data_IF_157485205962
#
_entry.id   IF_157485205962
#
_cell.length_a   1.000
_cell.length_b   1.000
_cell.length_c   1.000
_cell.angle_alpha   90.00
_cell.angle_beta   90.00
_cell.angle_gamma   90.00
#
_symmetry.space_group_name_H-M   'P 1'
#
loop_
_entity.id
_entity.type
_entity.pdbx_description
1 polymer ?
#
# COMPACT_ATOMS: atom_id res chain seq x y z
N UNK A 1 -27.88 -4.15 -12.23
CA UNK A 1 -27.48 -5.43 -11.28
C UNK A 1 -29.17 -5.30 -10.29
N UNK A 2 -28.79 -4.14 -9.96
CA UNK A 2 -29.95 -3.73 -8.60
C UNK A 2 -31.42 -4.30 -8.73
N UNK A 3 -31.99 -3.79 -10.00
CA UNK A 3 -33.30 -4.27 -10.44
C UNK A 3 -33.69 -5.69 -11.14
N UNK A 4 -32.37 -6.24 -11.53
CA UNK A 4 -32.31 -7.59 -11.59
C UNK A 4 -32.08 -8.27 -10.93
N UNK A 5 -31.66 -8.11 -9.96
CA UNK A 5 -31.67 -8.32 -8.48
C UNK A 5 -33.11 -8.53 -7.75
N UNK A 6 -33.64 -7.65 -7.82
CA UNK A 6 -34.79 -7.60 -6.66
C UNK A 6 -36.24 -8.08 -8.30
N UNK A 7 -35.69 -8.24 -9.41
CA UNK A 7 -37.10 -9.03 -9.98
C UNK A 7 -36.68 -10.68 -10.37
N UNK A 8 -35.16 -10.89 -9.66
CA UNK A 8 -35.65 -12.30 -9.72
C UNK A 8 -35.07 -12.95 -7.79
N UNK A 9 -35.86 -11.92 -7.44
CA UNK A 9 -36.00 -12.21 -5.81
C UNK A 9 -34.69 -12.93 -4.96
N UNK A 10 -33.48 -12.16 -5.47
CA UNK A 10 -32.00 -13.03 -4.79
C UNK A 10 -31.25 -11.87 -5.41
N UNK A 11 -30.20 -11.57 -4.64
CA UNK A 11 -28.95 -11.32 -4.80
C UNK A 11 -27.80 -11.67 -6.32
N UNK A 12 -28.02 -10.82 -7.27
CA UNK A 12 -27.06 -11.37 -8.35
C UNK A 12 -25.64 -10.76 -8.99
N UNK A 13 -25.22 -10.31 -7.83
CA UNK A 13 -23.58 -9.51 -7.79
C UNK A 13 -23.19 -9.17 -6.17
N UNK A 14 -22.21 -10.54 -6.14
CA UNK A 14 -21.65 -10.25 -4.62
C UNK A 14 -20.53 -9.47 -4.56
N UNK A 15 -19.41 -9.42 -5.91
CA UNK A 15 -18.25 -8.80 -5.79
C UNK A 15 -18.55 -8.65 -7.45
N UNK A 16 -18.40 -7.07 -7.39
CA UNK A 16 -17.55 -6.41 -7.89
C UNK A 16 -16.12 -6.46 -8.44
N UNK A 17 -15.22 -7.17 -9.52
CA UNK A 17 -13.80 -7.39 -9.71
C UNK A 17 -13.94 -6.22 -11.28
N UNK A 18 -12.04 -5.72 -10.78
CA UNK A 18 -12.14 -4.91 -11.91
C UNK A 18 -10.36 -5.36 -12.11
N UNK A 19 -9.60 -4.52 -13.07
CA UNK A 19 -8.49 -4.98 -13.09
C UNK A 19 -8.02 -3.05 -13.30
N UNK A 20 -6.35 -3.16 -12.65
CA UNK A 20 -6.11 -1.95 -12.31
C UNK A 20 -4.17 -2.33 -12.72
N UNK A 21 -4.04 -1.72 -13.53
CA UNK A 21 -2.59 -1.17 -13.95
C UNK A 21 -2.45 0.56 -13.95
N UNK A 22 -1.70 0.95 -12.79
CA UNK A 22 -0.95 2.36 -13.20
C UNK A 22 -0.74 2.64 -14.49
N UNK A 23 -1.08 3.65 -14.58
CA UNK A 23 -0.42 4.36 -16.16
C UNK A 23 0.49 5.49 -15.80
N UNK A 24 1.26 5.66 -14.53
CA UNK A 24 2.38 6.23 -14.23
C UNK A 24 3.20 6.35 -15.52
N UNK A 25 3.88 7.42 -15.63
CA UNK A 25 4.91 7.54 -16.56
C UNK A 25 5.97 8.25 -15.75
N UNK A 26 7.07 8.15 -16.07
CA UNK A 26 8.72 8.86 -15.38
C UNK A 26 8.30 9.85 -16.87
N UNK A 27 9.30 11.13 -16.75
CA UNK A 27 9.63 12.16 -17.07
C UNK A 27 10.30 11.92 -18.38
N UNK A 28 10.54 10.35 -18.88
CA UNK A 28 10.82 9.84 -20.29
C UNK A 28 9.78 9.61 -20.84
N UNK A 29 8.82 9.67 -20.69
CA UNK A 29 7.14 8.84 -20.79
C UNK A 29 7.17 7.99 -20.90
N UNK A 30 7.51 6.80 -20.51
CA UNK A 30 7.57 5.47 -20.19
C UNK A 30 6.63 4.89 -18.99
N UNK A 31 6.02 4.36 -19.13
CA UNK A 31 4.82 3.34 -18.22
C UNK A 31 5.49 2.60 -17.67
N UNK A 32 5.29 2.83 -15.91
CA UNK A 32 6.16 1.77 -15.21
C UNK A 32 5.86 0.17 -14.98
N UNK A 33 4.74 0.18 -15.72
CA UNK A 33 3.94 -1.50 -15.31
C UNK A 33 4.05 -2.21 -17.22
N UNK A 34 4.78 -1.21 -18.23
CA UNK A 34 4.62 -1.37 -19.44
C UNK A 34 6.35 -1.53 -19.70
N UNK A 35 6.66 -0.33 -20.50
CA UNK A 35 7.39 -0.09 -21.89
C UNK A 35 8.47 0.24 -20.34
N UNK A 36 8.52 1.10 -18.92
CA UNK A 36 9.46 1.31 -17.82
C UNK A 36 9.14 -0.21 -16.65
N UNK A 37 8.63 -1.41 -17.25
CA UNK A 37 8.23 -2.25 -15.85
C UNK A 37 9.86 -2.66 -15.37
N UNK A 38 10.77 -3.37 -16.28
CA UNK A 38 11.95 -3.25 -15.60
C UNK A 38 12.61 -1.94 -15.19
N UNK A 39 12.68 -0.55 -15.36
CA UNK A 39 13.63 -0.02 -15.52
C UNK A 39 13.50 0.62 -14.09
N UNK A 40 14.55 0.83 -13.48
CA UNK A 40 15.43 0.73 -12.04
C UNK A 40 15.87 2.76 -11.85
N UNK A 41 16.06 2.76 -13.38
CA UNK A 41 16.40 4.62 -12.64
C UNK A 41 15.46 5.14 -12.05
N UNK A 42 16.31 6.31 -11.10
CA UNK A 42 15.57 7.73 -10.59
C UNK A 42 14.48 7.78 -10.69
N UNK A 43 13.48 8.38 -11.51
CA UNK A 43 12.85 8.65 -11.91
C UNK A 43 11.36 7.88 -12.07
N UNK A 44 12.01 7.05 -12.92
CA UNK A 44 10.99 5.96 -13.01
C UNK A 44 10.65 5.16 -11.45
N UNK A 45 11.45 5.03 -11.25
CA UNK A 45 11.70 4.49 -9.41
C UNK A 45 10.42 5.16 -8.81
N UNK A 46 10.99 6.39 -8.79
CA UNK A 46 9.79 7.19 -7.88
C UNK A 46 8.48 7.47 -8.51
N UNK A 47 8.05 7.65 -10.12
CA UNK A 47 6.92 7.47 -10.37
C UNK A 47 6.49 6.44 -9.60
N UNK A 48 6.80 5.35 -10.04
CA UNK A 48 6.61 3.95 -9.32
C UNK A 48 6.18 3.76 -7.77
N UNK A 49 6.94 4.66 -7.47
CA UNK A 49 6.20 4.44 -5.92
C UNK A 49 5.74 5.19 -5.48
N UNK A 50 5.52 6.18 -6.37
CA UNK A 50 3.93 7.23 -6.02
C UNK A 50 3.16 6.85 -6.48
N UNK A 51 3.15 5.71 -7.67
CA UNK A 51 1.64 5.78 -8.49
C UNK A 51 0.80 5.15 -7.25
N UNK A 52 0.97 3.91 -6.12
CA UNK A 52 -0.27 3.61 -5.21
C UNK A 52 -1.35 4.73 -4.43
N UNK A 53 -0.96 6.03 -4.13
CA UNK A 53 -1.36 6.76 -3.61
C UNK A 53 -2.67 7.78 -5.10
N UNK A 54 -2.99 7.04 -5.94
CA UNK A 54 -4.15 6.99 -7.26
C UNK A 54 -5.13 6.00 -6.52
N UNK A 55 -4.76 4.77 -6.07
CA UNK A 55 -5.90 4.31 -5.50
C UNK A 55 -6.59 4.86 -4.11
N UNK A 56 -6.25 6.02 -3.06
CA UNK A 56 -6.58 6.41 -2.26
C UNK A 56 -6.76 7.83 -1.80
N UNK A 57 -5.22 8.49 -2.38
CA UNK A 57 -5.32 10.40 -1.82
C UNK A 57 -5.76 10.72 -2.90
N UNK A 58 -6.91 11.67 -2.16
CA UNK A 58 -7.38 12.66 -3.27
C UNK A 58 -6.33 14.13 -3.23
N UNK A 59 -5.48 13.84 -2.64
CA UNK A 59 -4.35 15.20 -3.39
C UNK A 59 -3.34 14.77 -3.75
N UNK A 60 -3.46 13.48 -4.60
CA UNK A 60 -2.52 12.96 -5.75
C UNK A 60 -3.29 13.01 -7.04
N UNK A 61 -3.91 13.89 -7.96
CA UNK A 61 -4.64 13.98 -8.88
C UNK A 61 -4.59 15.29 -9.19
N UNK A 62 -4.73 15.45 -10.74
CA UNK A 62 -5.41 16.65 -11.10
C UNK A 62 -6.45 17.18 -11.14
N UNK A 63 -6.78 18.41 -10.65
CA UNK A 63 -8.04 18.86 -10.71
C UNK A 63 -8.70 19.51 -11.96
N UNK A 64 -7.87 19.84 -13.06
CA UNK A 64 -8.16 20.13 -14.34
C UNK A 64 -7.92 19.53 -15.46
N UNK A 65 -9.08 18.65 -15.94
CA UNK A 65 -9.29 18.10 -16.89
C UNK A 65 -8.69 18.27 -18.37
N UNK A 66 -7.82 17.71 -19.03
CA UNK A 66 -6.92 17.60 -20.08
C UNK A 66 -5.45 18.28 -19.78
N UNK A 67 -4.94 18.84 -18.29
CA UNK A 67 -3.60 19.36 -17.63
C UNK A 67 -3.40 18.11 -16.73
N UNK A 68 -2.18 18.13 -16.51
CA UNK A 68 -1.33 16.90 -15.32
C UNK A 68 -0.67 18.27 -14.64
N UNK A 69 -1.27 18.57 -13.68
CA UNK A 69 -0.69 19.75 -12.91
C UNK A 69 -0.54 19.72 -11.55
N UNK A 70 -0.78 18.08 -11.28
CA UNK A 70 -0.23 17.26 -9.80
C UNK A 70 -0.13 16.09 -9.94
N UNK A 71 0.27 15.00 -9.05
CA UNK A 71 -0.19 13.67 -9.09
C UNK A 71 0.44 12.88 -10.04
N UNK A 72 -0.39 11.79 -10.70
CA UNK A 72 0.69 10.84 -11.38
C UNK A 72 0.42 11.61 -12.79
N UNK A 73 1.57 11.28 -13.19
CA UNK A 73 1.72 11.51 -15.11
C UNK A 73 1.08 10.70 -15.77
N UNK A 74 -0.11 10.41 -15.97
CA UNK A 74 -1.40 9.35 -16.79
C UNK A 74 -1.89 10.28 -17.49
N UNK A 75 -2.73 8.73 -18.42
CA UNK A 75 -3.79 9.74 -19.76
C UNK A 75 -4.77 9.55 -18.37
N UNK A 76 -4.79 8.96 -17.50
CA UNK A 76 -6.30 9.01 -16.59
C UNK A 76 -6.12 10.23 -15.74
N UNK A 77 -4.84 10.45 -15.09
CA UNK A 77 -5.73 11.64 -14.37
C UNK A 77 -5.29 12.51 -15.05
N UNK A 78 -4.53 13.19 -16.34
CA UNK A 78 -5.04 13.88 -17.67
C UNK A 78 -6.78 14.06 -17.62
N UNK A 79 -7.59 12.94 -18.11
CA UNK A 79 -8.45 13.21 -19.17
C UNK A 79 -9.53 12.58 -18.10
N UNK A 80 -9.33 11.53 -16.94
CA UNK A 80 -10.43 11.15 -16.11
C UNK A 80 -10.07 11.67 -14.50
N UNK A 81 -9.92 12.39 -14.01
CA UNK A 81 -9.17 13.05 -12.75
C UNK A 81 -10.91 12.75 -11.56
N UNK A 82 -12.08 12.76 -12.40
CA UNK A 82 -12.93 12.84 -11.81
C UNK A 82 -13.23 10.88 -11.16
N UNK A 83 -12.61 10.08 -11.80
CA UNK A 83 -12.85 8.83 -11.29
C UNK A 83 -11.35 8.60 -10.35
N UNK A 84 -10.06 9.46 -10.00
CA UNK A 84 -9.92 9.45 -8.78
C UNK A 84 -9.83 10.04 -7.49
N UNK A 85 -9.28 9.97 -6.28
CA UNK A 85 -8.73 8.56 -6.53
C UNK A 85 -9.97 7.01 -6.16
N UNK A 86 -9.01 6.08 -6.72
CA UNK A 86 -9.94 4.91 -7.73
C UNK A 86 -10.80 4.74 -6.07
N UNK A 87 -10.19 3.95 -5.29
CA UNK A 87 -10.92 2.84 -4.27
C UNK A 87 -12.32 3.51 -4.11
N UNK A 88 -11.96 5.06 -3.04
CA UNK A 88 -12.99 5.80 -2.71
C UNK A 88 -13.74 5.99 -3.82
N UNK A 89 -13.58 6.01 -5.02
CA UNK A 89 -14.47 6.47 -5.64
C UNK A 89 -15.85 5.09 -6.09
N UNK A 90 -15.47 3.70 -6.21
CA UNK A 90 -15.85 2.84 -6.86
C UNK A 90 -16.55 1.84 -5.32
N UNK A 91 -16.21 2.55 -4.12
CA UNK A 91 -17.06 1.88 -2.76
C UNK A 91 -18.18 3.18 -2.80
N UNK A 92 -18.09 4.45 -3.03
CA UNK A 92 -19.02 5.05 -2.82
C UNK A 92 -20.06 4.69 -3.94
N UNK A 93 -19.75 4.33 -5.14
CA UNK A 93 -20.77 4.01 -6.16
C UNK A 93 -20.94 2.31 -5.84
N UNK A 94 -20.71 1.66 -4.81
CA UNK A 94 -21.07 0.36 -4.74
C UNK A 94 -22.32 1.21 -3.33
N UNK A 95 -22.20 1.82 -2.43
CA UNK A 95 -23.01 2.22 -1.54
C UNK A 95 -24.06 3.06 -2.16
N UNK A 96 -23.69 3.34 -3.20
CA UNK A 96 -25.44 4.04 -3.75
C UNK A 96 -26.04 3.26 -4.68
N UNK A 97 -25.50 2.39 -5.53
CA UNK A 97 -26.09 1.96 -6.39
C UNK A 97 -26.59 0.42 -5.85
N UNK A 98 -25.77 -0.42 -5.16
CA UNK A 98 -26.13 -1.63 -4.86
C UNK A 98 -24.74 -2.18 -3.10
N UNK A 99 -25.83 -1.53 -2.50
CA UNK A 99 -24.65 -1.63 -0.96
C UNK A 99 -24.61 -3.03 -0.80
N UNK A 100 -23.36 -3.37 -0.43
CA UNK A 100 -22.92 -4.80 0.35
C UNK A 100 -22.05 -5.90 -0.44
N UNK A 101 -21.94 -4.69 -1.90
CA UNK A 101 -20.99 -5.25 -2.70
C UNK A 101 -19.67 -5.18 -2.57
N UNK A 102 -18.47 -6.55 -2.03
CA UNK A 102 -17.32 -6.08 -2.36
C UNK A 102 -16.78 -6.21 -3.13
N UNK A 103 -15.75 -5.21 -3.25
CA UNK A 103 -14.55 -4.79 -3.91
C UNK A 103 -13.55 -5.80 -4.33
N UNK A 104 -13.08 -6.35 -5.52
CA UNK A 104 -12.17 -7.22 -5.68
C UNK A 104 -11.35 -6.41 -6.90
N UNK A 105 -9.90 -6.72 -6.77
CA UNK A 105 -8.68 -6.29 -7.86
C UNK A 105 -8.11 -7.51 -8.48
N UNK A 106 -8.64 -8.00 -9.80
CA UNK A 106 -7.97 -9.29 -9.85
C UNK A 106 -7.09 -9.59 -10.64
N UNK A 107 -6.79 -8.36 -11.28
CA UNK A 107 -5.36 -8.06 -11.74
C UNK A 107 -4.89 -6.79 -11.19
N UNK A 108 -3.74 -6.60 -10.87
CA UNK A 108 -2.82 -5.43 -10.35
C UNK A 108 -1.34 -5.50 -11.02
N UNK A 109 -0.06 -4.80 -11.26
CA UNK A 109 0.79 -5.15 -10.92
C UNK A 109 1.87 -3.72 -11.54
N UNK A 110 2.81 -3.13 -10.44
CA UNK A 110 3.20 -1.86 -10.37
C UNK A 110 4.85 -2.23 -11.02
N UNK A 111 5.45 -3.47 -11.66
CA UNK A 111 6.48 -3.22 -12.47
C UNK A 111 7.52 -3.61 -11.17
N UNK A 112 8.82 -3.88 -11.78
CA UNK A 112 9.86 -3.89 -11.19
C UNK A 112 10.10 -4.98 -10.03
N UNK A 113 9.65 -6.48 -10.17
CA UNK A 113 9.42 -7.04 -9.51
C UNK A 113 10.72 -8.07 -8.49
N UNK A 114 11.95 -7.01 -9.05
CA UNK A 114 13.31 -7.66 -8.40
C UNK A 114 14.07 -5.98 -7.99
N UNK A 115 13.49 -5.69 -8.40
CA UNK A 115 14.13 -4.06 -7.69
C UNK A 115 13.37 -3.13 -6.36
N UNK A 116 13.66 -2.76 -5.36
CA UNK A 116 13.51 -2.04 -4.49
C UNK A 116 11.86 -0.92 -4.42
N UNK A 117 12.28 -0.51 -5.85
CA UNK A 117 11.22 0.43 -5.91
C UNK A 117 9.99 -0.84 -6.56
N UNK A 118 9.79 -1.36 -6.80
CA UNK A 118 8.84 -2.67 -7.11
C UNK A 118 8.29 -3.33 -5.87
N UNK A 119 8.97 -3.39 -5.01
CA UNK A 119 8.68 -4.26 -3.61
C UNK A 119 8.46 -3.21 -3.03
N UNK A 120 8.51 -1.63 -2.47
CA UNK A 120 7.50 -0.52 -2.14
C UNK A 120 6.63 -0.27 -2.43
N UNK A 121 6.77 -0.34 -3.49
CA UNK A 121 4.97 0.18 -3.94
C UNK A 121 4.31 -1.08 -3.98
N UNK A 122 4.87 -2.22 -3.81
CA UNK A 122 3.75 -3.67 -3.65
C UNK A 122 3.11 -3.66 -2.28
N UNK A 123 4.66 -3.41 -1.57
CA UNK A 123 4.09 -2.92 0.62
C UNK A 123 2.97 -2.07 0.31
N UNK A 124 3.23 -1.24 -0.47
CA UNK A 124 2.23 0.20 -0.10
C UNK A 124 0.79 -0.29 -0.28
N UNK A 125 0.82 -0.72 -1.73
CA UNK A 125 -0.57 -1.36 -2.26
C UNK A 125 -1.29 -2.34 -1.46
N UNK A 126 -0.89 -3.52 -0.88
CA UNK A 126 -1.39 -4.24 0.06
C UNK A 126 -1.78 -3.83 1.11
N UNK A 127 -0.71 -2.49 1.70
CA UNK A 127 -1.10 -1.76 2.78
C UNK A 127 -2.36 -1.14 2.80
N UNK A 128 -2.30 -0.38 1.19
CA UNK A 128 -3.80 0.62 1.04
C UNK A 128 -5.12 -0.55 0.35
N UNK A 129 -4.75 -2.17 0.43
CA UNK A 129 -6.21 -3.13 0.29
C UNK A 129 -6.54 -3.13 1.30
N UNK A 130 -5.62 -3.42 2.48
CA UNK A 130 -6.22 -3.63 3.28
C UNK A 130 -6.56 -2.65 4.33
N UNK A 131 -6.13 -1.53 4.50
CA UNK A 131 -6.97 -0.28 4.66
C UNK A 131 -8.26 0.14 4.29
N UNK A 132 -8.37 0.08 3.26
CA UNK A 132 -9.72 0.10 2.23
C UNK A 132 -10.82 -1.43 2.14
N UNK A 133 -10.34 -2.15 2.34
CA UNK A 133 -11.02 -3.24 2.65
C UNK A 133 -11.30 -3.80 1.38
N UNK A 134 -10.23 -3.48 0.22
CA UNK A 134 -10.92 -4.72 -0.29
C UNK A 134 -10.59 -6.17 -0.62
N UNK A 135 -11.78 -6.87 -0.50
CA UNK A 135 -11.97 -7.89 -0.71
C UNK A 135 -11.24 -9.36 -0.66
N UNK A 136 -10.65 -8.90 -2.29
CA UNK A 136 -9.51 -9.86 -2.62
C UNK A 136 -8.51 -9.03 -4.07
N UNK A 137 -7.46 -9.54 -3.72
CA UNK A 137 -6.58 -8.93 -4.97
C UNK A 137 -5.60 -9.99 -5.51
N UNK A 138 -5.37 -10.04 -6.61
CA UNK A 138 -4.73 -10.73 -7.57
C UNK A 138 -3.70 -10.17 -8.21
N UNK A 139 -2.35 -10.64 -7.73
CA UNK A 139 -1.07 -9.86 -8.85
C UNK A 139 -0.87 -10.20 -10.50
N UNK A 140 -0.99 -10.11 -11.20
CA UNK A 140 -0.60 -10.41 -12.59
C UNK A 140 0.82 -9.82 -13.04
N UNK A 141 1.74 -10.83 -12.69
CA UNK A 141 2.83 -11.05 -12.62
C UNK A 141 3.94 -12.19 -12.54
N UNK A 142 4.88 -12.38 -13.17
CA UNK A 142 5.77 -13.43 -12.71
C UNK A 142 6.07 -13.37 -10.77
N UNK A 143 6.95 -14.13 -10.11
CA UNK A 143 7.73 -13.55 -9.06
C UNK A 143 8.80 -13.43 -9.47
N UNK A 144 9.15 -12.44 -7.84
CA UNK A 144 10.55 -11.73 -7.95
C UNK A 144 11.40 -11.94 -6.93
N UNK A 145 12.35 -11.38 -6.55
CA UNK A 145 13.10 -11.32 -5.35
C UNK A 145 12.01 -9.92 -4.46
N UNK A 146 12.20 -8.76 -4.67
CA UNK A 146 11.54 -7.87 -3.94
C UNK A 146 10.11 -8.14 -3.70
N UNK A 147 9.10 -8.74 -4.92
CA UNK A 147 8.35 -8.38 -4.91
C UNK A 147 7.30 -9.80 -4.13
N UNK A 148 8.48 -10.67 -3.86
CA UNK A 148 8.47 -12.59 -2.37
C UNK A 148 8.18 -11.57 -1.49
N UNK A 149 9.35 -10.30 -1.06
CA UNK A 149 9.89 -9.31 0.32
C UNK A 149 8.54 -8.76 0.52
N UNK A 150 7.87 -8.09 -0.31
CA UNK A 150 6.46 -7.55 -0.35
C UNK A 150 5.18 -8.31 0.22
N UNK A 151 4.77 -9.43 -0.45
CA UNK A 151 4.08 -10.32 0.16
C UNK A 151 4.74 -10.95 1.85
N UNK A 152 6.15 -11.19 1.75
CA UNK A 152 6.35 -12.06 2.82
C UNK A 152 6.50 -10.96 4.31
N UNK A 153 6.74 -9.79 3.72
CA UNK A 153 6.16 -8.96 4.87
C UNK A 153 5.29 -9.21 5.53
N UNK A 154 3.70 -9.34 4.89
CA UNK A 154 2.78 -9.42 6.04
C UNK A 154 2.56 -10.75 5.83
N UNK A 155 2.79 -12.14 5.27
CA UNK A 155 2.67 -13.10 5.43
C UNK A 155 3.35 -14.04 6.37
N UNK A 156 5.15 -13.81 6.31
CA UNK A 156 5.52 -14.48 6.92
C UNK A 156 6.99 -14.12 7.41
N UNK A 157 6.99 -12.44 8.18
CA UNK A 157 7.94 -11.49 8.48
C UNK A 157 9.44 -12.58 8.88
N UNK A 158 9.12 -13.46 10.18
CA UNK A 158 10.05 -13.91 10.81
C UNK A 158 10.64 -15.62 9.99
N UNK A 159 10.31 -15.37 9.05
CA UNK A 159 10.57 -17.07 8.19
C UNK A 159 9.68 -17.96 9.11
N UNK A 160 9.29 -17.86 10.22
CA UNK A 160 8.16 -19.03 10.45
C UNK A 160 6.53 -18.81 10.54
N UNK A 161 6.09 -18.35 9.15
CA UNK A 161 4.57 -18.04 9.27
C UNK A 161 4.31 -17.11 9.90
N UNK A 162 4.85 -16.90 10.89
CA UNK A 162 4.13 -15.75 11.64
C UNK A 162 3.82 -13.91 10.30
N UNK A 163 2.38 -13.59 10.81
CA UNK A 163 1.60 -12.49 9.34
C UNK A 163 1.72 -11.36 10.10
N UNK A 164 1.15 -9.86 9.44
CA UNK A 164 0.78 -9.28 10.24
C UNK A 164 -1.11 -9.52 10.25
N UNK A 165 -1.23 -8.30 11.20
CA UNK A 165 -2.53 -9.06 11.74
C UNK A 165 -3.81 -8.54 10.86
N UNK A 166 -4.80 -9.17 11.23
CA UNK A 166 -6.38 -9.65 10.79
C UNK A 166 -7.35 -8.29 10.49
N UNK A 167 -7.53 -7.61 11.22
CA UNK A 167 -7.67 -6.42 11.64
C UNK A 167 -6.57 -5.10 11.53
N UNK A 168 -7.18 -3.61 10.60
CA UNK A 168 -6.88 -2.93 10.49
C UNK A 168 -7.74 -1.84 11.22
N UNK A 169 -6.05 -1.57 11.94
CA UNK A 169 -6.54 0.17 12.73
C UNK A 169 -6.15 1.44 12.29
N UNK A 170 -6.24 2.45 12.66
CA UNK A 170 -6.41 3.71 11.89
C UNK A 170 -4.38 3.90 11.93
N UNK A 171 -4.17 4.22 11.11
CA UNK A 171 -2.82 4.52 11.13
C UNK A 171 -2.69 6.11 10.24
N UNK A 172 -1.98 7.02 10.74
CA UNK A 172 -2.02 8.46 9.67
C UNK A 172 -0.10 8.73 9.66
N UNK A 173 0.45 9.11 9.05
CA UNK A 173 1.32 10.00 8.67
C UNK A 173 1.05 11.39 8.49
N UNK A 174 2.07 12.59 9.10
CA UNK A 174 2.46 13.68 8.32
C UNK A 174 2.94 13.46 7.02
N UNK A 175 3.53 12.84 6.56
CA UNK A 175 4.35 12.79 5.17
C UNK A 175 3.91 11.45 4.69
N UNK A 176 2.95 11.59 4.14
CA UNK A 176 2.55 10.03 2.81
C UNK A 176 3.23 10.18 1.86
N UNK A 177 3.87 11.23 1.79
CA UNK A 177 4.26 11.37 0.33
C UNK A 177 5.95 10.44 0.94
N UNK A 178 6.71 10.69 1.67
CA UNK A 178 7.94 9.79 1.57
C UNK A 178 7.36 8.37 2.64
N UNK A 179 6.71 8.47 4.00
CA UNK A 179 6.75 7.40 4.84
C UNK A 179 5.50 7.22 4.98
N UNK A 180 4.84 6.42 4.02
CA UNK A 180 2.93 5.73 4.47
C UNK A 180 3.07 4.63 5.50
N UNK A 181 2.35 4.81 6.12
CA UNK A 181 2.20 3.59 7.40
C UNK A 181 1.03 2.93 7.37
N UNK A 182 0.92 1.69 7.80
CA UNK A 182 -0.35 0.87 8.10
C UNK A 182 -0.26 0.20 9.09
N UNK A 183 -1.09 -0.08 9.76
CA UNK A 183 -1.33 -0.53 11.26
C UNK A 183 -2.07 -1.56 11.49
N UNK A 184 -1.96 -3.27 11.94
CA UNK A 184 -2.95 -3.64 12.08
C UNK A 184 -3.44 -4.71 13.86
N UNK A 185 -4.26 -5.01 14.40
CA UNK A 185 -4.04 -6.00 15.32
C UNK A 185 -4.50 -7.41 14.83
N UNK A 186 -4.43 -8.64 15.56
CA UNK A 186 -4.83 -9.81 15.39
C UNK A 186 -6.50 -9.77 16.34
N UNK A 187 -7.32 -9.99 15.60
CA UNK A 187 -8.69 -10.56 16.05
C UNK A 187 -8.48 -11.35 17.23
N UNK A 188 -7.90 -12.72 17.81
CA UNK A 188 -7.84 -13.12 18.64
C UNK A 188 -6.59 -13.00 19.83
N UNK A 189 -5.84 -11.63 19.59
CA UNK A 189 -5.21 -11.09 20.42
C UNK A 189 -4.80 -9.58 20.29
N UNK A 190 -5.90 -8.61 20.49
CA UNK A 190 -5.83 -7.64 19.99
C UNK A 190 -4.56 -6.66 20.43
N UNK A 191 -3.54 -6.70 21.71
CA UNK A 191 -2.41 -6.57 22.20
C UNK A 191 -1.46 -7.10 21.32
N UNK A 192 -1.51 -7.46 20.50
CA UNK A 192 -0.25 -7.43 19.13
C UNK A 192 -0.37 -6.52 18.37
N UNK A 193 0.27 -5.46 17.89
CA UNK A 193 0.09 -4.60 17.16
C UNK A 193 0.91 -4.94 16.17
N UNK A 194 1.33 -4.19 15.11
CA UNK A 194 1.49 -4.68 13.81
C UNK A 194 1.78 -3.02 13.36
N UNK A 195 3.07 -2.75 13.07
CA UNK A 195 2.88 -1.24 11.88
C UNK A 195 4.29 -1.83 11.10
N UNK A 196 3.23 -1.26 9.45
CA UNK A 196 4.57 -1.29 8.49
C UNK A 196 4.53 0.28 8.11
N UNK A 197 5.95 0.00 8.48
CA UNK A 197 6.50 1.78 7.70
C UNK A 197 7.37 1.51 6.58
N UNK A 198 7.15 2.59 5.77
CA UNK A 198 8.16 2.70 4.61
C UNK A 198 8.65 3.76 4.23
N UNK A 199 10.10 3.84 4.28
CA UNK A 199 10.84 5.24 3.55
C UNK A 199 11.03 4.90 2.12
N UNK A 200 10.17 5.51 1.52
CA UNK A 200 10.23 5.35 -0.11
C UNK A 200 10.97 7.09 -0.53
N UNK A 201 12.30 7.47 -0.08
CA UNK A 201 12.68 8.30 -0.33
C UNK A 201 14.21 7.72 -1.23
N UNK A 202 14.32 8.54 -1.95
CA UNK A 202 15.59 7.67 -2.73
C UNK A 202 17.30 8.05 -2.05
N UNK A 203 17.26 9.05 -1.50
CA UNK A 203 18.65 9.43 -0.97
C UNK A 203 18.99 9.84 0.37
N UNK A 204 17.67 9.60 1.26
CA UNK A 204 17.22 10.55 2.59
C UNK A 204 16.73 9.79 3.87
N UNK A 205 17.43 9.33 4.63
CA UNK A 205 17.36 8.78 5.81
C UNK A 205 16.13 9.50 6.59
N UNK A 206 15.03 8.88 7.13
CA UNK A 206 13.63 9.88 8.27
C UNK A 206 14.07 9.40 9.24
N UNK A 207 13.55 10.44 10.14
CA UNK A 207 13.17 10.07 11.61
C UNK A 207 11.69 9.63 12.05
N UNK A 208 11.09 8.38 11.85
CA UNK A 208 9.69 8.51 12.28
C UNK A 208 9.55 8.91 13.54
N UNK A 209 8.52 9.56 14.53
CA UNK A 209 8.16 10.04 15.70
C UNK A 209 6.68 9.01 15.62
N UNK A 210 7.00 7.70 16.46
CA UNK A 210 5.58 7.03 16.43
C UNK A 210 4.97 7.00 17.76
N UNK A 211 3.61 7.49 17.77
CA UNK A 211 2.72 7.64 19.10
C UNK A 211 1.61 6.91 18.78
N UNK A 212 1.56 5.69 19.79
CA UNK A 212 0.39 4.86 19.84
C UNK A 212 -0.73 5.20 20.63
N UNK A 213 -1.91 5.44 20.50
CA UNK A 213 -2.96 5.74 21.00
C UNK A 213 -4.12 4.79 21.10
N UNK A 214 -4.59 4.35 22.37
CA UNK A 214 -5.27 3.14 22.86
C UNK A 214 -4.75 2.64 24.12
N UNK A 215 -5.92 1.72 24.61
CA UNK A 215 -5.99 1.17 26.02
C UNK A 215 -4.58 0.22 26.82
N UNK A 216 -3.85 -0.16 25.33
CA UNK A 216 -2.47 -1.26 25.85
C UNK A 216 -1.56 0.06 25.67
N UNK A 217 -0.64 -0.52 27.09
CA UNK A 217 0.66 0.19 26.78
C UNK A 217 1.95 -0.82 26.29
N UNK A 218 3.09 -0.49 25.68
CA UNK A 218 3.91 -1.23 24.82
C UNK A 218 5.11 -0.81 25.56
N UNK A 219 5.76 -1.53 26.06
CA UNK A 219 7.18 -1.09 26.39
C UNK A 219 8.68 -1.57 25.39
N UNK A 220 8.13 -2.54 24.48
CA UNK A 220 9.18 -2.78 23.16
C UNK A 220 8.45 -2.71 21.87
N UNK A 221 9.22 -3.23 21.05
CA UNK A 221 9.00 -3.87 19.79
C UNK A 221 10.12 -4.63 19.14
N UNK A 222 9.52 -5.60 18.24
CA UNK A 222 10.97 -6.16 17.44
C UNK A 222 10.65 -6.05 15.84
N UNK A 223 11.44 -4.98 15.08
CA UNK A 223 11.64 -4.68 13.82
C UNK A 223 12.14 -5.57 12.70
N UNK A 224 11.64 -6.08 12.05
CA UNK A 224 11.79 -6.84 11.03
C UNK A 224 11.95 -5.86 9.81
N UNK A 225 12.51 -6.17 8.63
CA UNK A 225 12.88 -5.36 7.54
C UNK A 225 13.49 -5.70 6.23
N UNK A 226 13.45 -5.20 4.92
CA UNK A 226 13.94 -5.33 3.93
C UNK A 226 14.38 -3.47 3.58
N UNK A 227 15.49 -3.72 2.88
CA UNK A 227 15.87 -2.28 2.01
C UNK A 227 16.53 -2.61 0.45
N UNK A 228 16.87 -1.71 0.38
CA UNK A 228 17.77 -1.27 -1.41
C UNK A 228 18.78 -2.40 -1.62
N UNK A 229 19.13 -3.04 -0.62
CA UNK A 229 20.14 -3.68 -0.48
C UNK A 229 20.65 -5.10 -0.47
N UNK A 230 18.98 -5.27 0.06
CA UNK A 230 18.55 -6.92 0.39
C UNK A 230 17.20 -7.46 -0.06
N UNK A 231 16.48 -7.87 -0.75
CA UNK A 231 15.21 -8.14 -0.69
C UNK A 231 15.33 -9.41 0.64
N UNK A 232 15.91 -9.56 1.30
CA UNK A 232 15.76 -10.48 2.58
C UNK A 232 15.36 -9.91 3.35
N UNK A 233 14.02 -10.37 4.07
CA UNK A 233 13.35 -9.85 5.66
C UNK A 233 13.98 -9.87 6.62
N UNK A 234 14.96 -9.28 7.55
CA UNK A 234 15.59 -10.00 8.72
C UNK A 234 15.02 -9.22 9.49
N UNK A 235 15.41 -9.63 10.82
CA UNK A 235 15.26 -8.67 12.51
C UNK A 235 16.39 -7.89 12.41
N UNK A 236 15.86 -6.48 12.13
CA UNK A 236 17.25 -5.32 12.21
C UNK A 236 17.37 -5.36 13.66
N UNK A 237 16.41 -5.44 14.63
CA UNK A 237 16.49 -5.01 15.99
C UNK A 237 15.51 -5.31 17.22
N UNK A 238 15.86 -4.72 18.03
CA UNK A 238 14.24 -4.31 19.08
C UNK A 238 14.62 -3.01 19.68
N UNK A 239 13.55 -2.64 19.72
CA UNK A 239 13.44 -1.13 20.77
C UNK A 239 12.58 -1.80 22.36
N UNK A 240 13.58 -1.36 22.77
CA UNK A 240 13.22 -1.11 24.56
C UNK A 240 12.87 0.23 25.34
N UNK A 241 12.42 -0.05 26.26
CA UNK A 241 12.05 0.69 27.22
C UNK A 241 11.50 2.12 26.35
N UNK A 242 9.95 2.02 25.54
CA UNK A 242 8.87 2.45 24.76
C UNK A 242 8.61 3.26 26.04
N UNK A 243 8.38 4.72 25.79
CA UNK A 243 7.78 5.08 27.18
C UNK A 243 6.42 6.04 26.81
N UNK A 244 5.25 5.61 27.55
CA UNK A 244 3.98 6.51 27.30
C UNK A 244 3.65 6.37 25.59
N UNK A 245 4.47 4.91 25.28
CA UNK A 245 3.48 4.69 23.68
C UNK A 245 4.25 5.51 22.52
N UNK A 246 5.40 5.89 23.26
CA UNK A 246 6.26 6.86 22.33
C UNK A 246 7.76 6.50 22.13
N UNK A 247 8.34 6.59 20.83
CA UNK A 247 9.32 6.35 20.47
C UNK A 247 9.47 6.85 19.21
N UNK A 248 11.20 7.25 18.87
CA UNK A 248 11.59 7.83 18.08
C UNK A 248 12.43 6.28 17.12
N UNK A 249 12.53 6.81 15.67
CA UNK A 249 13.33 5.38 15.09
C UNK A 249 13.39 6.28 13.67
N UNK A 250 15.21 5.92 13.74
CA UNK A 250 15.71 6.14 11.79
C UNK A 250 14.64 5.16 11.30
N UNK A 251 14.98 5.50 9.80
CA UNK A 251 14.28 4.49 8.96
C UNK A 251 15.22 4.66 7.79
N UNK A 252 16.12 4.15 7.26
CA UNK A 252 17.23 4.48 5.79
C UNK A 252 16.26 4.59 4.84
N UNK A 253 16.81 5.43 3.77
CA UNK A 253 16.30 5.31 2.48
C UNK A 253 16.20 4.07 2.25
N UNK A 254 14.88 4.21 0.97
CA UNK A 254 14.39 2.72 0.58
C UNK A 254 14.26 1.56 1.27
N UNK A 255 13.41 1.63 2.18
CA UNK A 255 13.23 0.45 3.88
C UNK A 255 11.91 0.39 3.76
N UNK A 256 11.63 -0.64 4.48
CA UNK A 256 10.25 -1.54 4.50
C UNK A 256 10.71 -1.80 5.98
N UNK A 257 9.77 -1.59 7.13
CA UNK A 257 10.35 -2.02 8.25
C UNK A 257 8.80 -2.72 8.76
N UNK A 258 8.71 -3.72 9.31
CA UNK A 258 7.30 -4.32 10.23
C UNK A 258 8.26 -4.32 11.83
N UNK A 259 6.96 -3.82 12.47
CA UNK A 259 7.16 -3.35 13.68
C UNK A 259 5.97 -4.02 14.49
N UNK A 260 6.78 -4.81 15.78
CA UNK A 260 5.75 -6.08 15.98
C UNK A 260 5.83 -5.90 17.17
N UNK A 261 4.88 -5.28 18.33
CA UNK A 261 4.73 -4.89 19.76
C UNK A 261 3.94 -6.31 20.06
#
# INVERSE_FOLDING_TARGET
>A
MKEASDQYGKRLLDVLSIHWYPEARSSSGDRICFDGENATDKDTSMARMQAPRTLWDPTYKTSVKGQITAGENSWINQWFPEYLPLIPRIKRDIDTYFPGTKLAITEFDYGAKDHISGGIALVDVLGIFGKYGVYLATRWADSGTYAGSAYNIYLNYDGNGSKYGDICVKADTSDVEKMPVYASIHKDNQNKLHIILINRTLDKEGIAKIKIQGDYTYTSCTIYGFDYRSPEIKKIGTINNIGNNYFELKVPQLTVYHLVF
#
